data_IF_004088803848
#
_entry.id   IF_004088803848
#
_cell.length_a   1.000
_cell.length_b   1.000
_cell.length_c   1.000
_cell.angle_alpha   90.00
_cell.angle_beta   90.00
_cell.angle_gamma   90.00
#
_symmetry.space_group_name_H-M   'P 1'
#
loop_
_entity.id
_entity.type
_entity.pdbx_description
1 polymer ?
#
# COMPACT_ATOMS: atom_id res chain seq x y z
N UNK A 1 15.94 -4.91 -4.78
CA UNK A 1 15.13 -4.55 -4.32
C UNK A 1 15.35 -3.05 -3.32
N UNK A 2 14.53 -1.50 -3.69
CA UNK A 2 15.11 -0.63 -3.13
C UNK A 2 14.16 -0.41 -1.82
N UNK A 3 13.79 -1.39 -0.70
CA UNK A 3 13.24 -0.98 0.14
C UNK A 3 13.83 -0.44 1.36
N UNK A 4 15.15 -0.52 1.34
CA UNK A 4 15.57 0.10 2.44
C UNK A 4 16.06 1.55 2.26
N UNK A 5 15.35 1.71 1.21
CA UNK A 5 15.60 3.69 1.01
C UNK A 5 14.18 3.79 1.73
N UNK A 6 13.12 3.09 2.16
CA UNK A 6 11.51 3.69 2.55
C UNK A 6 12.01 3.93 4.29
N UNK A 7 13.39 3.43 4.99
CA UNK A 7 13.34 3.21 6.51
C UNK A 7 14.18 3.95 7.00
N UNK A 8 13.94 5.23 6.59
CA UNK A 8 15.49 6.35 7.30
C UNK A 8 14.21 7.02 7.94
N UNK A 9 14.21 7.01 9.22
CA UNK A 9 13.01 7.67 9.98
C UNK A 9 12.58 8.88 9.65
N UNK A 10 13.38 10.29 9.35
CA UNK A 10 12.98 11.49 9.17
C UNK A 10 12.75 11.62 7.66
N UNK A 11 13.21 10.90 7.08
CA UNK A 11 12.83 11.19 5.65
C UNK A 11 11.38 10.25 4.89
N UNK A 12 11.55 9.25 5.49
CA UNK A 12 9.92 8.52 5.54
C UNK A 12 8.80 9.22 5.41
N UNK A 13 8.62 10.17 6.52
CA UNK A 13 7.55 10.60 7.28
C UNK A 13 7.25 11.78 5.91
N UNK A 14 7.89 12.33 5.28
CA UNK A 14 7.92 13.57 4.90
C UNK A 14 7.37 12.92 3.68
N UNK A 15 7.59 11.53 3.20
CA UNK A 15 7.32 10.84 1.73
C UNK A 15 5.97 10.78 1.86
N UNK A 16 5.87 10.22 3.12
CA UNK A 16 4.31 9.54 3.72
C UNK A 16 3.18 11.11 3.36
N UNK A 17 3.53 12.00 4.01
CA UNK A 17 2.51 12.94 4.11
C UNK A 17 2.67 13.76 2.55
N UNK A 18 3.86 13.25 1.63
CA UNK A 18 3.62 14.09 0.61
C UNK A 18 2.69 13.24 -0.30
N UNK A 19 2.25 11.56 -0.04
CA UNK A 19 1.43 11.13 -0.84
C UNK A 19 -0.49 11.83 -0.34
N UNK A 20 -0.44 12.25 1.23
CA UNK A 20 -1.71 12.71 1.28
C UNK A 20 -1.75 13.99 0.75
N UNK A 21 -0.80 14.77 0.53
CA UNK A 21 -1.00 15.98 -0.46
C UNK A 21 -0.96 15.85 -1.82
N UNK A 22 -0.48 15.07 -2.39
CA UNK A 22 -0.49 14.62 -3.84
C UNK A 22 -2.26 14.13 -4.28
N UNK A 23 -2.65 13.34 -3.10
CA UNK A 23 -4.40 12.85 -3.43
C UNK A 23 -5.07 14.09 -3.32
N UNK A 24 -4.56 14.92 -2.50
CA UNK A 24 -5.91 16.52 -2.59
C UNK A 24 -6.44 16.09 -1.90
N UNK A 25 -8.24 16.80 -2.68
CA UNK A 25 -9.40 15.91 -2.17
C UNK A 25 -10.10 15.42 -2.95
N UNK A 26 -9.57 14.56 -3.76
CA UNK A 26 -9.80 12.86 -4.47
C UNK A 26 -10.90 13.32 -5.34
N UNK A 27 -10.71 14.49 -5.92
CA UNK A 27 -12.07 14.57 -6.94
C UNK A 27 -11.91 14.25 -8.16
N UNK A 28 -12.56 13.32 -8.93
CA UNK A 28 -12.38 12.86 -10.19
C UNK A 28 -11.22 11.54 -10.34
N UNK A 29 -11.33 11.08 -9.13
CA UNK A 29 -10.52 9.40 -9.05
C UNK A 29 -11.07 8.65 -8.40
N UNK A 30 -10.35 7.67 -9.13
CA UNK A 30 -10.83 6.14 -8.87
C UNK A 30 -11.38 5.65 -7.37
N UNK A 31 -10.67 6.25 -6.66
CA UNK A 31 -10.83 5.90 -5.32
C UNK A 31 -10.49 4.13 -4.85
N UNK A 32 -10.88 3.47 -5.85
CA UNK A 32 -10.32 2.09 -5.25
C UNK A 32 -9.45 0.99 -6.49
N UNK A 33 -8.36 0.82 -5.96
CA UNK A 33 -7.32 -0.09 -6.51
C UNK A 33 -6.95 -1.24 -5.97
N UNK A 34 -6.80 -2.65 -7.36
CA UNK A 34 -6.30 -4.12 -5.99
C UNK A 34 -5.02 -4.20 -7.55
N UNK A 35 -4.92 -5.33 -7.11
CA UNK A 35 -3.40 -5.65 -7.79
C UNK A 35 -3.27 -7.20 -6.86
N UNK A 36 -2.83 -8.45 -8.05
CA UNK A 36 -2.42 -9.15 -7.86
C UNK A 36 -0.92 -9.57 -8.50
N UNK A 37 -0.23 -10.04 -7.59
CA UNK A 37 1.41 -9.69 -8.28
C UNK A 37 1.92 -11.48 -7.60
N UNK A 38 1.97 -12.18 -8.77
CA UNK A 38 3.16 -13.10 -8.27
C UNK A 38 4.94 -12.96 -8.58
N UNK A 39 5.87 -13.66 -7.88
CA UNK A 39 6.78 -13.62 -7.54
C UNK A 39 7.45 -15.16 -7.50
N UNK A 40 7.76 -15.96 -8.71
CA UNK A 40 7.98 -17.32 -9.08
C UNK A 40 6.40 -18.18 -7.82
N UNK A 41 7.20 -18.70 -6.95
CA UNK A 41 6.06 -19.36 -5.91
C UNK A 41 5.12 -18.68 -4.78
N UNK A 42 5.67 -17.26 -5.22
CA UNK A 42 4.63 -16.25 -4.27
C UNK A 42 3.64 -15.31 -4.77
N UNK A 43 2.69 -15.03 -4.24
CA UNK A 43 1.18 -14.73 -5.00
C UNK A 43 1.02 -13.91 -3.67
N UNK A 44 0.75 -12.24 -4.00
CA UNK A 44 0.37 -11.34 -3.19
C UNK A 44 -1.05 -10.80 -3.92
N UNK A 45 -2.10 -10.82 -3.02
CA UNK A 45 -2.77 -9.28 -3.75
C UNK A 45 -3.18 -8.35 -2.63
N UNK A 46 -3.19 -6.90 -2.87
CA UNK A 46 -3.44 -5.71 -2.05
C UNK A 46 -4.63 -5.17 -3.21
N UNK A 47 -5.53 -4.42 -1.94
CA UNK A 47 -6.97 -3.33 -2.22
C UNK A 47 -6.27 -2.53 -1.51
N UNK A 48 -6.92 -1.37 -2.50
CA UNK A 48 -6.38 0.06 -1.62
C UNK A 48 -7.62 0.90 -1.82
N UNK A 49 -8.44 1.50 -0.78
CA UNK A 49 -9.38 2.54 -0.37
C UNK A 49 -8.81 4.07 -0.11
N UNK A 50 -8.83 4.82 -1.00
CA UNK A 50 -8.26 6.26 -0.86
C UNK A 50 -9.82 6.88 -0.07
N UNK A 51 -10.11 6.26 1.48
CA UNK A 51 -11.43 6.32 2.39
C UNK A 51 -11.05 8.20 3.17
N UNK A 52 -10.09 8.34 2.79
CA UNK A 52 -9.90 9.14 3.91
C UNK A 52 -9.94 8.90 5.85
N UNK A 53 -9.90 7.10 5.72
CA UNK A 53 -9.19 6.73 6.96
C UNK A 53 -8.48 6.10 7.31
N UNK A 54 -7.35 6.36 8.29
CA UNK A 54 -6.39 5.28 8.22
C UNK A 54 -6.95 3.82 8.72
N UNK A 55 -6.88 2.98 7.97
CA UNK A 55 -6.62 1.03 7.96
C UNK A 55 -6.03 0.32 7.53
N UNK A 56 -5.31 -0.92 8.39
CA UNK A 56 -4.42 -1.89 8.01
C UNK A 56 -4.74 -3.00 8.31
N UNK A 57 -5.26 -3.61 7.23
CA UNK A 57 -5.66 -5.33 7.29
C UNK A 57 -4.00 -6.20 6.87
N UNK A 58 -3.40 -6.87 7.37
CA UNK A 58 -2.26 -7.35 7.13
C UNK A 58 -2.05 -8.41 7.74
N UNK A 59 -1.88 -9.44 6.51
CA UNK A 59 -1.89 -10.69 6.38
C UNK A 59 -0.97 -11.36 5.97
N UNK A 60 0.20 -11.25 5.99
CA UNK A 60 1.41 -11.81 5.79
C UNK A 60 2.06 -13.13 6.10
N UNK A 61 2.04 -14.33 6.73
CA UNK A 61 2.76 -14.96 6.91
C UNK A 61 4.23 -14.81 6.48
N UNK A 62 5.04 -14.56 7.04
CA UNK A 62 6.43 -14.24 6.39
C UNK A 62 6.94 -15.76 6.99
N UNK A 63 7.52 -16.51 6.41
CA UNK A 63 8.50 -17.66 6.33
C UNK A 63 9.36 -17.56 7.28
N UNK A 64 10.22 -16.64 7.18
CA UNK A 64 11.21 -16.29 8.02
C UNK A 64 11.00 -15.00 8.38
N UNK A 65 11.75 -14.54 9.42
CA UNK A 65 11.86 -12.92 10.31
C UNK A 65 12.75 -12.48 9.84
N UNK A 66 13.38 -12.84 9.14
CA UNK A 66 14.64 -11.81 8.32
C UNK A 66 14.86 -12.03 7.05
N UNK A 67 15.02 -11.04 6.10
CA UNK A 67 15.45 -10.76 4.82
C UNK A 67 16.41 -10.78 4.67
N UNK A 68 17.62 -11.39 4.93
CA UNK A 68 19.35 -10.93 5.32
C UNK A 68 19.46 -10.37 6.60
N UNK A 69 19.63 -8.62 6.77
CA UNK A 69 19.61 -8.24 8.19
C UNK A 69 18.33 -7.63 8.42
N UNK A 70 17.34 -7.56 7.00
CA UNK A 70 16.26 -6.75 7.10
C UNK A 70 15.04 -7.66 7.82
N UNK A 71 14.82 -7.12 9.04
CA UNK A 71 13.35 -7.21 10.24
C UNK A 71 12.13 -7.44 8.90
N UNK A 72 11.29 -8.42 8.81
CA UNK A 72 9.87 -8.76 8.02
C UNK A 72 8.86 -8.00 8.96
N UNK A 73 8.92 -7.87 10.28
CA UNK A 73 8.13 -7.01 10.75
C UNK A 73 8.24 -5.60 10.94
N UNK A 74 8.92 -4.84 10.24
CA UNK A 74 9.22 -3.18 9.19
C UNK A 74 8.60 -3.18 8.12
N UNK A 75 7.81 -4.41 7.32
CA UNK A 75 7.17 -4.56 6.51
C UNK A 75 5.79 -3.52 6.67
N UNK A 76 5.48 -4.56 8.10
CA UNK A 76 4.41 -4.20 8.71
C UNK A 76 4.23 -2.81 8.74
N UNK A 77 5.24 -2.37 9.57
CA UNK A 77 5.23 -0.83 10.77
C UNK A 77 5.54 0.13 9.41
N UNK A 78 5.74 -0.43 8.03
CA UNK A 78 5.97 0.85 7.11
C UNK A 78 4.41 0.94 6.62
N UNK A 79 3.54 0.18 6.08
CA UNK A 79 2.11 -0.03 5.65
C UNK A 79 1.42 0.41 6.84
N UNK A 80 1.88 0.51 8.18
CA UNK A 80 0.89 1.07 9.45
C UNK A 80 1.26 2.86 9.49
N UNK A 81 2.30 3.23 8.94
CA UNK A 81 2.74 4.13 9.08
C UNK A 81 2.35 5.37 7.45
N UNK A 82 2.45 4.18 6.79
CA UNK A 82 1.86 5.07 5.65
C UNK A 82 0.11 5.37 5.60
N UNK A 83 -1.05 4.17 6.04
CA UNK A 83 -2.27 4.22 5.91
C UNK A 83 -2.43 5.71 7.44
N UNK A 84 -1.59 5.67 8.52
CA UNK A 84 -2.18 6.65 9.16
C UNK A 84 -1.50 8.07 8.42
N UNK A 85 -0.72 8.27 7.57
CA UNK A 85 -0.31 9.41 7.74
C UNK A 85 -1.13 9.92 6.14
N UNK A 86 -1.16 9.33 5.20
CA UNK A 86 -2.51 9.34 3.96
C UNK A 86 -3.70 9.16 4.30
N UNK A 87 -4.09 8.32 5.06
CA UNK A 87 -5.21 8.74 5.53
C UNK A 87 -6.49 7.41 5.08
N UNK A 88 -5.43 6.63 3.95
CA UNK A 88 -6.08 5.41 3.25
C UNK A 88 -6.19 4.11 4.14
N UNK A 89 -6.74 3.41 3.52
CA UNK A 89 -7.36 1.92 3.70
C UNK A 89 -6.52 0.74 2.97
N UNK A 90 -6.00 0.01 3.55
CA UNK A 90 -5.01 -0.83 2.55
C UNK A 90 -5.47 -2.56 3.15
N UNK A 91 -5.89 -3.49 2.45
CA UNK A 91 -5.71 -4.99 2.45
C UNK A 91 -4.86 -5.47 1.87
N UNK A 92 -3.57 -6.13 2.91
CA UNK A 92 -2.45 -7.01 2.00
C UNK A 92 -2.81 -8.17 2.31
N UNK A 93 -2.80 -9.17 1.72
CA UNK A 93 -3.12 -10.49 1.83
C UNK A 93 -1.62 -10.93 1.18
N UNK A 94 -1.02 -11.86 1.65
CA UNK A 94 0.24 -13.06 1.09
C UNK A 94 -0.40 -14.07 0.93
N UNK A 95 -0.94 -14.53 -0.26
CA UNK A 95 -2.10 -15.76 -0.61
C UNK A 95 -1.15 -16.80 -0.62
N UNK A 96 0.25 -17.15 -1.29
CA UNK A 96 1.19 -18.00 -1.34
C UNK A 96 2.36 -17.62 -1.24
N UNK A 97 3.41 -18.33 -0.66
CA UNK A 97 4.72 -17.88 -1.01
C UNK A 97 5.83 -18.97 0.05
N UNK A 98 6.94 -19.13 -0.21
CA UNK A 98 8.11 -19.90 0.61
C UNK A 98 8.89 -19.21 0.78
N UNK A 99 9.18 -18.61 0.06
CA UNK A 99 10.74 -17.48 0.20
C UNK A 99 10.29 -15.89 0.63
N UNK A 100 10.84 -15.46 2.06
CA UNK A 100 10.68 -14.26 2.38
C UNK A 100 10.53 -13.18 1.65
N UNK A 101 12.21 -13.48 0.99
CA UNK A 101 12.07 -11.72 0.00
C UNK A 101 10.97 -11.84 -0.95
N UNK A 102 10.49 -12.71 -1.78
CA UNK A 102 9.34 -13.16 -2.86
C UNK A 102 8.04 -12.46 -2.29
N UNK A 103 7.51 -12.88 -0.87
CA UNK A 103 6.57 -12.41 0.12
C UNK A 103 6.86 -10.99 0.13
N UNK A 104 7.64 -10.48 0.44
CA UNK A 104 7.76 -8.74 0.59
C UNK A 104 7.18 -8.13 -0.57
N UNK A 105 8.40 -8.68 -1.55
CA UNK A 105 8.31 -8.44 -3.19
C UNK A 105 7.08 -7.85 -3.85
N UNK A 106 6.69 -9.03 -3.49
CA UNK A 106 5.10 -9.22 -4.39
C UNK A 106 3.77 -8.31 -3.10
N UNK A 107 4.29 -8.32 -2.11
CA UNK A 107 3.72 -6.87 -1.34
C UNK A 107 3.78 -5.67 -1.82
N UNK A 108 4.80 -5.12 -2.03
CA UNK A 108 5.57 -3.97 -2.53
C UNK A 108 5.01 -3.39 -3.98
N UNK A 109 4.86 -4.44 -4.80
CA UNK A 109 4.74 -4.50 -6.08
C UNK A 109 2.86 -4.31 -6.22
N UNK A 110 2.22 -5.22 -5.56
CA UNK A 110 1.10 -5.24 -5.75
C UNK A 110 0.68 -3.67 -5.20
N UNK A 111 1.00 -3.01 -3.85
CA UNK A 111 0.84 -2.24 -3.44
C UNK A 111 0.84 -1.02 -4.45
N UNK A 112 1.44 -1.00 -5.18
CA UNK A 112 2.18 -0.36 -6.11
C UNK A 112 1.61 0.25 -7.06
N UNK A 113 0.83 -1.17 -7.59
CA UNK A 113 0.16 -0.84 -8.88
C UNK A 113 -1.76 -1.00 -8.18
N UNK A 114 -1.51 -1.07 -7.07
CA UNK A 114 -3.05 -1.23 -6.70
C UNK A 114 -3.42 -0.06 -6.34
N UNK A 115 -2.17 1.03 -5.88
CA UNK A 115 -2.41 2.39 -5.42
C UNK A 115 -2.33 3.46 -6.91
N UNK A 116 -1.57 3.25 -7.59
CA UNK A 116 -1.69 4.06 -8.98
C UNK A 116 -3.05 3.45 -9.82
N UNK A 117 -4.35 2.51 -9.45
CA UNK A 117 -5.32 2.52 -10.48
C UNK A 117 -5.86 3.01 -9.39
N UNK A 118 -5.82 3.27 -8.21
CA UNK A 118 -6.55 3.77 -7.23
C UNK A 118 -6.70 5.77 -7.46
N UNK A 119 -5.24 6.08 -7.52
CA UNK A 119 -5.22 7.50 -7.90
C UNK A 119 -5.29 7.79 -9.23
N UNK A 120 -5.71 6.92 -10.04
CA UNK A 120 -6.12 7.26 -11.56
C UNK A 120 -7.02 8.10 -11.86
N UNK A 121 -7.41 9.02 -12.34
CA UNK A 121 -8.35 9.83 -13.03
C UNK A 121 -9.84 8.81 -13.77
N UNK A 122 -10.58 9.11 -12.93
CA UNK A 122 -11.73 8.56 -13.63
C UNK A 122 -12.62 9.59 -14.63
N UNK A 123 -12.51 9.25 -15.70
CA UNK A 123 -13.29 10.69 -17.10
C UNK A 123 -15.02 10.35 -16.72
N UNK A 124 -15.53 9.27 -16.14
CA UNK A 124 -17.27 9.31 -15.81
C UNK A 124 -17.24 9.75 -14.20
N UNK A 125 -16.56 10.34 -14.10
CA UNK A 125 -16.80 11.12 -12.01
C UNK A 125 -15.97 12.23 -12.11
N UNK A 126 -16.35 13.73 -11.91
CA UNK A 126 -15.76 15.02 -11.72
C UNK A 126 -15.75 15.16 -10.34
N UNK A 127 -16.69 14.23 -9.14
CA UNK A 127 -16.93 14.73 -8.75
C UNK A 127 -15.78 13.89 -7.26
N UNK A 128 -16.19 14.08 -5.85
CA UNK A 128 -15.26 13.01 -5.03
C UNK A 128 -16.24 12.00 -5.08
N UNK A 129 -15.32 11.01 -5.01
CA UNK A 129 -15.84 9.61 -5.29
C UNK A 129 -16.36 9.00 -3.93
N UNK A 130 -17.58 9.58 -2.82
CA UNK A 130 -17.89 9.42 -1.73
C UNK A 130 -19.24 9.55 -1.58
N UNK A 131 -20.20 8.98 -1.14
CA UNK A 131 -21.81 9.33 -1.23
C UNK A 131 -21.77 10.28 0.19
N UNK A 132 -20.78 10.05 0.80
CA UNK A 132 -20.40 11.35 1.95
C UNK A 132 -20.50 12.69 1.53
N UNK A 133 -19.95 12.93 -0.03
CA UNK A 133 -19.31 14.29 -0.54
C UNK A 133 -18.26 14.55 0.15
N UNK A 134 -17.44 13.80 1.32
CA UNK A 134 -15.98 13.48 1.34
C UNK A 134 -15.90 12.56 1.66
N UNK A 135 -14.00 12.77 1.74
CA UNK A 135 -13.77 11.45 2.25
C UNK A 135 -12.44 11.74 2.93
#
# INVERSE_FOLDING_TARGET
>A
MRVAVVFFPGRSRDKLMALAKALGDKKGLRRYGHAYVPLDEALSRVVVDLSGRPGLVFDVPFVRAAIGEFDVDLVREFFQGLVNHAAITVHIDNLKGENAHHQAETVFKAFGRALRMAAEADARSSGIPSTKGTL
#
